data_IF_272481505325
#
_entry.id   IF_272481505325
#
_cell.length_a   1.000
_cell.length_b   1.000
_cell.length_c   1.000
_cell.angle_alpha   90.00
_cell.angle_beta   90.00
_cell.angle_gamma   90.00
#
_symmetry.space_group_name_H-M   'P 1'
#
loop_
_entity.id
_entity.type
_entity.pdbx_description
1 polymer ?
#
# COMPACT_ATOMS: atom_id res chain seq x y z
N UNK A 1 2.53 -34.11 -9.49
CA UNK A 1 2.94 -32.55 -9.01
C UNK A 1 2.34 -32.50 -7.57
N UNK A 2 3.62 -32.56 -6.95
CA UNK A 2 2.78 -32.34 -5.34
C UNK A 2 2.53 -30.44 -5.45
N UNK A 3 0.94 -30.66 -4.91
CA UNK A 3 0.34 -29.03 -4.46
C UNK A 3 1.54 -27.96 -3.93
N UNK A 4 1.51 -27.11 -4.20
CA UNK A 4 2.27 -25.91 -3.81
C UNK A 4 2.19 -25.07 -3.43
N UNK A 5 0.48 -24.59 -3.64
CA UNK A 5 -0.16 -23.56 -3.21
C UNK A 5 -1.18 -24.11 -3.70
N UNK A 6 -2.73 -23.08 -2.51
CA UNK A 6 -3.85 -23.19 -3.05
C UNK A 6 -4.36 -21.69 -2.77
N UNK A 7 -5.21 -21.12 -3.98
CA UNK A 7 -5.63 -19.81 -4.05
C UNK A 7 -7.14 -19.85 -3.95
N UNK A 8 -8.18 -19.50 -2.86
CA UNK A 8 -9.29 -19.64 -2.58
C UNK A 8 -10.23 -18.55 -2.78
N UNK A 9 -10.86 -18.16 -3.87
CA UNK A 9 -11.42 -16.75 -3.97
C UNK A 9 -13.29 -16.76 -3.12
N UNK A 10 -13.54 -15.91 -2.08
CA UNK A 10 -14.62 -16.04 -1.87
C UNK A 10 -15.19 -15.01 -2.95
N UNK A 11 -14.95 -14.06 -3.00
CA UNK A 11 -15.66 -12.83 -4.07
C UNK A 11 -14.48 -12.88 -5.02
N UNK A 12 -14.87 -11.32 -6.38
CA UNK A 12 -13.55 -11.18 -6.75
C UNK A 12 -12.27 -10.15 -6.02
N UNK A 13 -12.98 -9.49 -4.87
CA UNK A 13 -12.22 -8.93 -4.43
C UNK A 13 -11.89 -9.42 -2.84
N UNK A 14 -11.77 -10.56 -2.52
CA UNK A 14 -11.72 -11.28 -1.21
C UNK A 14 -11.24 -12.92 -1.63
N UNK A 15 -9.49 -12.66 -1.26
CA UNK A 15 -9.36 -14.33 -1.72
C UNK A 15 -8.35 -14.81 0.09
N UNK A 16 -8.04 -16.00 -0.46
CA UNK A 16 -7.20 -16.75 0.87
C UNK A 16 -6.16 -17.19 -0.02
N UNK A 17 -4.51 -17.24 0.33
CA UNK A 17 -4.00 -18.15 -0.53
C UNK A 17 -3.09 -19.19 0.97
N UNK A 18 -2.84 -20.30 0.76
CA UNK A 18 -2.23 -21.08 1.33
C UNK A 18 -1.09 -22.04 0.67
N UNK A 19 0.20 -21.91 1.37
CA UNK A 19 1.26 -22.47 0.72
C UNK A 19 1.57 -23.97 1.98
N UNK A 20 0.68 -24.75 2.45
CA UNK A 20 1.13 -25.99 2.55
C UNK A 20 2.43 -25.85 3.54
N UNK A 21 2.43 -24.86 4.34
CA UNK A 21 3.63 -24.88 5.68
C UNK A 21 2.89 -24.48 6.40
N UNK A 22 3.12 -25.17 7.60
CA UNK A 22 2.25 -24.41 9.02
C UNK A 22 0.71 -24.34 8.27
N UNK A 23 0.20 -23.66 9.72
CA UNK A 23 -1.57 -22.91 9.86
C UNK A 23 -1.26 -21.92 9.54
N UNK A 24 -0.54 -21.15 8.82
CA UNK A 24 -0.27 -19.80 8.28
C UNK A 24 -0.77 -19.64 7.01
N UNK A 25 -1.79 -18.65 6.86
CA UNK A 25 -2.26 -18.52 5.66
C UNK A 25 -2.53 -16.65 5.23
N UNK A 26 -2.91 -16.58 3.78
CA UNK A 26 -2.50 -15.22 3.64
C UNK A 26 -4.10 -15.09 3.16
N UNK A 27 -4.44 -13.51 4.28
CA UNK A 27 -5.85 -12.87 3.88
C UNK A 27 -5.53 -11.91 2.72
N UNK A 28 -6.49 -11.74 1.61
CA UNK A 28 -6.12 -10.42 0.59
C UNK A 28 -7.68 -9.65 0.18
N UNK A 29 -7.73 -8.91 0.77
CA UNK A 29 -8.84 -7.70 0.73
C UNK A 29 -8.76 -6.76 -0.71
N UNK A 30 -9.27 -6.68 -1.85
CA UNK A 30 -8.84 -5.59 -2.60
C UNK A 30 -10.26 -4.64 -2.41
N UNK A 31 -9.69 -3.28 -2.52
CA UNK A 31 -10.52 -2.26 -2.26
C UNK A 31 -9.48 -1.14 -3.74
N UNK A 32 -10.36 0.30 -3.98
CA UNK A 32 -10.11 0.91 -4.72
C UNK A 32 -10.15 2.60 -4.34
N UNK A 33 -9.97 3.49 -5.07
CA UNK A 33 -10.31 5.10 -4.26
C UNK A 33 -9.84 5.66 -5.72
N UNK A 34 -10.55 6.84 -5.63
CA UNK A 34 -10.11 7.64 -7.36
C UNK A 34 -9.10 8.65 -6.39
N UNK A 35 -8.15 9.23 -6.88
CA UNK A 35 -7.19 10.16 -6.36
C UNK A 35 -6.47 10.34 -7.68
N UNK A 36 -6.24 12.52 -7.31
CA UNK A 36 -5.82 13.72 -8.57
C UNK A 36 -4.06 13.14 -7.78
N UNK A 37 -3.30 12.99 -8.48
CA UNK A 37 -1.74 13.63 -8.10
C UNK A 37 -1.00 14.43 -9.64
N UNK A 38 0.27 14.55 -8.90
CA UNK A 38 1.57 15.06 -9.79
C UNK A 38 2.64 14.56 -9.49
N UNK A 39 3.40 14.30 -10.47
CA UNK A 39 4.45 14.13 -9.79
C UNK A 39 5.78 14.89 -9.99
N UNK A 40 6.04 15.62 -9.08
CA UNK A 40 6.93 16.58 -9.53
C UNK A 40 7.62 16.82 -8.19
N UNK A 41 8.85 17.37 -8.11
CA UNK A 41 9.81 18.20 -6.47
C UNK A 41 9.85 19.04 -7.19
N UNK A 42 9.36 20.17 -5.98
CA UNK A 42 9.38 21.44 -5.99
C UNK A 42 10.73 22.26 -6.20
N UNK A 43 11.58 21.73 -5.69
CA UNK A 43 13.20 21.99 -5.26
C UNK A 43 13.72 22.11 -6.62
N UNK A 44 13.41 21.43 -7.91
CA UNK A 44 13.87 21.58 -9.32
C UNK A 44 13.13 22.22 -10.37
N UNK A 45 13.32 22.75 -11.32
CA UNK A 45 12.46 23.31 -12.43
C UNK A 45 11.78 22.81 -13.29
N UNK A 46 10.69 22.91 -13.54
CA UNK A 46 9.61 22.67 -14.28
C UNK A 46 10.38 21.65 -15.58
N UNK A 47 11.15 22.49 -16.66
CA UNK A 47 11.94 21.95 -17.56
C UNK A 47 12.91 20.40 -16.71
N UNK A 48 12.91 20.19 -15.64
CA UNK A 48 14.04 19.20 -14.95
C UNK A 48 12.71 18.32 -14.56
N UNK A 49 11.87 18.32 -14.20
CA UNK A 49 10.49 17.61 -13.60
C UNK A 49 9.98 17.34 -14.40
N UNK A 50 9.89 17.67 -16.02
CA UNK A 50 9.36 17.26 -17.21
C UNK A 50 10.19 15.77 -18.30
N UNK A 51 11.72 16.37 -18.05
CA UNK A 51 12.32 14.94 -17.99
C UNK A 51 12.33 13.78 -17.44
N UNK A 52 12.50 14.71 -15.99
CA UNK A 52 12.03 12.94 -15.11
C UNK A 52 10.39 12.35 -15.33
N UNK A 53 9.22 13.15 -14.98
CA UNK A 53 8.12 12.38 -14.68
C UNK A 53 7.76 12.74 -16.35
N UNK A 54 8.12 13.03 -17.11
CA UNK A 54 6.75 13.26 -18.31
C UNK A 54 5.74 14.10 -18.18
N UNK A 55 4.95 13.31 -19.04
CA UNK A 55 3.55 13.92 -18.67
C UNK A 55 3.04 14.25 -17.33
N UNK A 56 3.11 13.23 -16.34
CA UNK A 56 2.89 13.17 -14.82
C UNK A 56 3.34 14.49 -14.23
N UNK A 57 4.34 15.16 -14.80
CA UNK A 57 5.10 16.64 -14.26
C UNK A 57 3.77 17.84 -14.63
N UNK A 58 2.78 17.48 -15.49
CA UNK A 58 1.99 18.54 -15.81
C UNK A 58 1.24 19.54 -14.49
N UNK A 59 1.23 20.82 -14.82
CA UNK A 59 0.96 21.44 -13.55
C UNK A 59 -0.55 21.01 -12.67
N UNK A 60 -1.58 20.97 -13.79
CA UNK A 60 -2.52 20.52 -13.15
C UNK A 60 -3.18 19.03 -12.55
N UNK A 61 -1.70 18.43 -12.69
CA UNK A 61 -1.70 16.99 -11.98
C UNK A 61 -2.22 15.94 -13.32
N UNK A 62 -2.98 14.88 -12.89
CA UNK A 62 -3.89 14.02 -13.17
C UNK A 62 -4.38 13.07 -12.36
N UNK A 63 -5.68 12.17 -12.70
CA UNK A 63 -6.30 11.46 -11.87
C UNK A 63 -5.99 9.73 -12.27
N UNK A 64 -6.50 8.77 -11.21
CA UNK A 64 -6.75 7.59 -11.50
C UNK A 64 -7.49 6.80 -10.47
N UNK A 65 -7.75 5.64 -10.75
CA UNK A 65 -8.58 4.99 -10.01
C UNK A 65 -7.87 3.65 -9.78
N UNK A 66 -7.45 4.07 -8.66
CA UNK A 66 -6.15 2.85 -8.10
C UNK A 66 -7.41 1.65 -7.54
N UNK A 67 -6.81 0.63 -7.96
CA UNK A 67 -7.00 -0.25 -7.01
C UNK A 67 -6.13 -1.42 -5.60
N UNK A 68 -6.44 -1.13 -4.92
CA UNK A 68 -5.42 -1.66 -3.98
C UNK A 68 -5.40 -3.00 -3.34
N UNK A 69 -4.84 -4.11 -3.39
CA UNK A 69 -5.04 -5.59 -2.62
C UNK A 69 -3.97 -5.20 -1.70
N UNK A 70 -4.70 -5.70 -0.23
CA UNK A 70 -3.76 -5.45 1.04
C UNK A 70 -4.25 -6.78 1.54
N UNK A 71 -3.31 -7.39 1.82
CA UNK A 71 -2.80 -8.77 2.04
C UNK A 71 -2.28 -8.92 3.48
N UNK A 72 -2.99 -9.33 4.26
CA UNK A 72 -2.61 -9.76 5.93
C UNK A 72 -2.29 -11.22 5.43
N UNK A 73 -1.05 -11.66 6.67
CA UNK A 73 -0.71 -13.17 7.31
C UNK A 73 -0.90 -13.59 8.39
N UNK A 74 -1.06 -14.44 8.98
CA UNK A 74 -1.33 -15.17 10.30
C UNK A 74 -1.86 -16.49 10.38
N UNK A 75 -1.38 -16.71 11.53
CA UNK A 75 -2.36 -18.48 11.63
C UNK A 75 -3.37 -18.22 11.90
N UNK A 76 -4.24 -19.31 11.57
CA UNK A 76 -5.30 -19.94 11.12
C UNK A 76 -5.92 -20.26 12.84
N UNK A 77 -6.49 -19.22 13.46
CA UNK A 77 -7.61 -19.26 14.81
C UNK A 77 -8.16 -20.77 14.96
N UNK A 78 -7.90 -22.12 15.77
CA UNK A 78 -8.92 -23.35 15.56
C UNK A 78 -10.02 -23.59 16.15
N UNK A 79 -10.37 -22.19 17.07
CA UNK A 79 -11.89 -21.85 17.23
C UNK A 79 -12.74 -20.93 16.52
N UNK A 80 -12.10 -20.47 15.60
CA UNK A 80 -12.65 -19.13 14.53
C UNK A 80 -12.67 -19.82 13.04
N UNK A 81 -11.65 -20.25 12.79
CA UNK A 81 -11.00 -20.91 11.20
C UNK A 81 -10.43 -19.41 10.78
N UNK A 82 -10.31 -18.31 11.37
CA UNK A 82 -9.95 -16.77 10.84
C UNK A 82 -8.56 -16.42 11.11
N UNK A 83 -7.96 -15.78 9.94
CA UNK A 83 -6.71 -15.44 10.56
C UNK A 83 -7.11 -14.18 11.40
N UNK A 84 -7.81 -13.12 10.79
CA UNK A 84 -8.25 -12.04 12.40
C UNK A 84 -9.63 -11.88 11.60
N UNK A 85 -10.33 -11.14 12.97
CA UNK A 85 -11.55 -10.43 12.31
C UNK A 85 -11.60 -9.81 10.96
N UNK A 86 -12.90 -10.40 9.95
CA UNK A 86 -12.90 -9.61 9.03
C UNK A 86 -13.41 -8.60 8.48
N UNK A 87 -14.29 -8.28 8.97
CA UNK A 87 -15.13 -6.72 9.45
C UNK A 87 -14.50 -6.01 9.85
N UNK A 88 -13.61 -5.91 11.04
CA UNK A 88 -12.71 -5.26 11.51
C UNK A 88 -11.76 -4.76 10.45
N UNK A 89 -11.28 -6.08 9.67
CA UNK A 89 -9.61 -5.16 9.04
C UNK A 89 -10.98 -4.38 7.41
N UNK A 90 -12.23 -5.13 7.08
CA UNK A 90 -12.38 -4.28 6.13
C UNK A 90 -12.84 -2.77 6.21
N UNK A 91 -13.13 -2.53 7.62
CA UNK A 91 -13.20 -1.21 8.70
C UNK A 91 -12.20 -0.47 8.59
N UNK A 92 -10.94 -0.60 9.32
CA UNK A 92 -9.93 -0.51 9.07
C UNK A 92 -9.26 0.46 7.71
N UNK A 93 -9.56 -1.00 6.72
CA UNK A 93 -9.39 -0.80 5.67
C UNK A 93 -10.01 0.70 4.80
N UNK A 94 -10.98 0.56 5.04
CA UNK A 94 -12.05 2.00 4.56
C UNK A 94 -11.89 3.03 4.91
N UNK A 95 -12.16 3.28 6.74
CA UNK A 95 -11.54 4.30 7.17
C UNK A 95 -10.18 4.93 7.24
N UNK A 96 -8.94 4.37 7.06
CA UNK A 96 -7.73 4.61 6.63
C UNK A 96 -6.83 4.83 5.49
N UNK A 97 -7.65 4.22 4.41
CA UNK A 97 -7.34 4.37 3.14
C UNK A 97 -8.49 4.64 2.44
N UNK A 98 -9.60 4.38 2.19
CA UNK A 98 -10.46 4.87 1.65
C UNK A 98 -11.25 6.12 1.28
N UNK A 99 -11.70 6.48 3.21
CA UNK A 99 -12.25 7.70 3.25
C UNK A 99 -10.77 8.70 3.32
N UNK A 100 -9.39 7.94 3.54
CA UNK A 100 -8.80 9.52 3.47
C UNK A 100 -8.24 9.62 2.16
N UNK A 101 -8.31 8.67 0.74
CA UNK A 101 -8.07 9.19 -0.19
C UNK A 101 -8.51 9.54 -1.34
N UNK A 102 -9.71 9.48 -1.51
CA UNK A 102 -10.72 9.02 -2.36
C UNK A 102 -11.00 10.37 -2.64
N UNK A 103 -11.18 10.68 -3.80
CA UNK A 103 -11.53 12.19 -4.26
C UNK A 103 -10.69 13.15 -3.77
N UNK A 104 -9.34 13.07 -3.42
CA UNK A 104 -8.29 13.94 -3.08
C UNK A 104 -7.50 14.57 -4.41
N UNK A 105 -7.07 15.55 -3.51
CA UNK A 105 -5.44 15.86 -4.99
C UNK A 105 -3.95 15.66 -3.75
N UNK A 106 -3.69 14.18 -4.03
CA UNK A 106 -2.79 13.99 -2.63
C UNK A 106 -1.64 14.53 -2.61
N UNK A 107 -1.11 15.62 -3.36
CA UNK A 107 0.43 16.58 -3.02
C UNK A 107 -0.39 17.52 -2.29
N UNK A 108 -1.92 17.82 -2.23
CA UNK A 108 -2.26 18.60 -1.52
C UNK A 108 -3.08 18.46 -0.42
N UNK A 109 -3.40 17.43 0.01
CA UNK A 109 -5.25 16.97 0.68
C UNK A 109 -4.37 15.95 1.36
N UNK A 110 -3.06 15.14 1.43
CA UNK A 110 -1.98 14.35 2.05
C UNK A 110 -0.84 15.04 2.45
N UNK A 111 -0.63 15.29 4.00
CA UNK A 111 0.72 15.84 4.45
C UNK A 111 1.49 15.18 4.16
N UNK A 112 1.67 13.47 4.16
CA UNK A 112 3.03 12.98 3.96
C UNK A 112 3.54 13.32 2.36
N UNK A 113 2.25 13.76 1.66
CA UNK A 113 2.67 14.02 0.19
C UNK A 113 3.02 15.39 -0.42
N UNK A 114 3.10 16.63 0.97
CA UNK A 114 3.48 17.78 0.20
C UNK A 114 5.12 17.66 0.51
N UNK A 115 6.03 16.86 0.91
CA UNK A 115 7.30 16.71 0.52
C UNK A 115 7.65 15.33 -0.12
N UNK A 116 6.52 14.43 -0.16
CA UNK A 116 6.91 12.91 -0.83
C UNK A 116 6.83 12.87 -1.98
N UNK A 117 7.21 12.60 -3.43
CA UNK A 117 6.59 12.26 -4.83
C UNK A 117 4.89 11.68 -5.16
N UNK A 118 4.28 11.50 -5.18
CA UNK A 118 2.86 10.36 -4.63
C UNK A 118 3.48 9.66 -6.17
N UNK A 119 4.00 8.68 -6.09
CA UNK A 119 4.25 7.79 -7.01
C UNK A 119 3.48 6.65 -6.81
N UNK A 120 3.23 5.44 -7.59
CA UNK A 120 2.60 4.35 -6.84
C UNK A 120 3.40 4.00 -5.97
N UNK A 121 4.45 4.17 -6.14
CA UNK A 121 5.60 3.22 -4.89
C UNK A 121 5.35 3.94 -3.75
N UNK A 122 5.28 5.47 -3.50
CA UNK A 122 5.26 6.37 -2.59
C UNK A 122 3.76 5.79 -1.85
N UNK A 123 3.16 6.34 -2.68
CA UNK A 123 1.35 6.04 -2.14
C UNK A 123 1.45 4.15 -1.63
N UNK A 124 2.09 2.98 -2.32
CA UNK A 124 1.75 2.06 -1.40
C UNK A 124 2.89 2.05 -0.61
N UNK A 125 3.67 2.53 0.29
CA UNK A 125 4.50 3.01 1.29
C UNK A 125 3.73 3.46 2.35
N UNK A 126 3.39 4.64 1.89
CA UNK A 126 2.21 5.17 2.53
C UNK A 126 0.81 4.36 3.39
N UNK A 127 0.43 3.95 2.40
CA UNK A 127 -0.74 3.18 2.70
C UNK A 127 -0.13 1.43 3.54
N UNK A 128 0.84 1.11 3.25
CA UNK A 128 1.93 -0.23 4.38
C UNK A 128 1.93 0.85 6.20
N UNK A 129 2.68 2.15 5.80
CA UNK A 129 2.49 2.42 7.21
C UNK A 129 1.37 2.82 7.84
N UNK A 130 0.41 3.17 7.47
CA UNK A 130 -0.68 3.48 8.13
C UNK A 130 -1.25 2.37 8.74
N UNK A 131 -1.62 1.36 8.37
CA UNK A 131 -2.14 0.03 8.49
C UNK A 131 -0.97 -0.91 9.18
N UNK A 132 -0.32 -0.72 8.97
CA UNK A 132 0.72 -1.55 9.96
C UNK A 132 0.46 -1.67 11.90
N UNK A 133 0.43 -0.34 11.90
CA UNK A 133 0.18 -0.99 13.53
C UNK A 133 -1.72 -1.25 13.78
N UNK A 134 -2.39 -0.98 12.81
CA UNK A 134 -3.87 -1.25 12.78
C UNK A 134 -4.18 -3.26 13.01
N UNK A 135 -3.57 -3.38 11.80
CA UNK A 135 -3.44 -4.90 11.66
C UNK A 135 -2.99 -5.64 12.33
N UNK A 136 -1.69 -4.93 13.04
CA UNK A 136 -1.20 -5.91 13.74
C UNK A 136 -1.91 -5.78 15.56
N UNK A 137 -2.57 -4.86 15.54
CA UNK A 137 -3.88 -5.22 16.75
C UNK A 137 -5.13 -5.96 16.66
N UNK A 138 -5.25 -6.80 15.23
CA UNK A 138 -6.43 -7.65 15.24
C UNK A 138 -5.92 -9.00 14.75
N UNK A 139 -4.33 -8.90 15.53
CA UNK A 139 -3.29 -10.33 15.98
C UNK A 139 -3.35 -10.61 14.47
N UNK A 140 -2.84 -9.62 13.21
CA UNK A 140 -2.40 -10.16 12.09
C UNK A 140 -1.82 -9.39 12.06
N UNK A 141 -0.94 -9.45 10.99
CA UNK A 141 0.33 -9.32 10.38
C UNK A 141 0.54 -8.41 8.83
N UNK A 142 0.47 -7.19 8.09
CA UNK A 142 0.64 -7.03 7.21
C UNK A 142 1.56 -7.53 6.26
N UNK A 143 1.43 -8.11 5.76
CA UNK A 143 2.29 -8.83 4.35
C UNK A 143 2.56 -8.04 3.61
N UNK A 144 1.83 -7.59 2.14
CA UNK A 144 1.96 -6.82 1.12
C UNK A 144 0.92 -5.90 0.89
N UNK A 145 1.27 -4.82 0.34
CA UNK A 145 0.43 -4.13 -0.95
C UNK A 145 0.52 -4.28 -2.20
N UNK A 146 -0.30 -4.03 -2.57
CA UNK A 146 -0.28 -3.88 -3.95
C UNK A 146 -0.99 -2.95 -4.59
N UNK A 147 -0.38 -1.83 -4.96
CA UNK A 147 -1.18 -0.76 -5.67
C UNK A 147 -1.20 -0.63 -7.32
N UNK A 148 -1.95 -0.77 -8.15
CA UNK A 148 -2.61 -0.62 -9.44
C UNK A 148 -3.31 1.09 -9.72
N UNK A 149 -2.27 1.33 -10.24
CA UNK A 149 -2.36 3.21 -10.78
C UNK A 149 -3.24 2.51 -12.39
N UNK A 150 -3.20 1.66 -13.70
CA UNK A 150 -3.81 1.72 -14.41
C UNK A 150 -3.26 0.01 -14.77
N UNK A 151 -3.81 -0.18 -16.26
CA UNK A 151 -4.03 -1.95 -16.50
C UNK A 151 -2.35 -1.84 -16.57
N UNK A 152 -1.19 -1.42 -16.82
CA UNK A 152 -0.03 -1.61 -17.11
C UNK A 152 0.93 -0.99 -16.23
N UNK A 153 0.42 -0.27 -15.15
CA UNK A 153 1.20 0.24 -13.79
C UNK A 153 0.89 -0.23 -12.41
N UNK A 154 1.44 -1.04 -12.12
CA UNK A 154 1.80 -1.53 -10.66
C UNK A 154 2.69 -1.40 -9.68
N UNK A 155 2.55 -1.04 -8.41
CA UNK A 155 3.96 -0.75 -7.66
C UNK A 155 3.56 -2.15 -6.47
N UNK A 156 4.10 -3.20 -6.04
CA UNK A 156 4.19 -4.02 -5.05
C UNK A 156 5.44 -4.02 -3.82
N UNK A 157 4.60 -3.66 -2.35
CA UNK A 157 5.69 -3.30 -1.44
C UNK A 157 5.43 -4.52 -0.36
N UNK A 158 6.50 -5.35 -0.03
CA UNK A 158 6.52 -6.40 1.19
C UNK A 158 6.77 -6.07 2.26
N UNK A 159 5.60 -5.92 3.19
CA UNK A 159 6.14 -5.78 4.42
C UNK A 159 6.98 -6.32 5.44
N UNK A 160 8.20 -6.92 4.93
CA UNK A 160 9.33 -7.73 5.92
C UNK A 160 9.83 -6.64 6.57
N UNK A 161 10.06 -7.33 7.95
CA UNK A 161 10.77 -6.73 8.95
C UNK A 161 12.25 -6.73 8.66
N UNK A 162 12.91 -7.04 7.76
CA UNK A 162 14.22 -6.69 7.11
C UNK A 162 14.18 -5.29 6.70
N UNK A 163 13.44 -4.83 5.64
CA UNK A 163 13.89 -3.85 4.70
C UNK A 163 13.35 -2.36 5.20
N UNK A 164 11.89 -2.69 5.87
CA UNK A 164 11.66 -1.21 7.08
C UNK A 164 12.97 -0.69 7.86
N UNK A 165 14.28 -1.97 8.43
CA UNK A 165 14.56 -0.90 8.99
C UNK A 165 16.10 -0.49 8.50
N UNK A 166 16.62 -0.27 7.35
CA UNK A 166 16.96 -0.02 6.15
C UNK A 166 16.40 1.15 5.44
N UNK A 167 14.99 1.33 5.66
CA UNK A 167 14.73 2.76 4.80
C UNK A 167 14.40 3.93 6.12
N UNK A 168 14.02 3.57 7.24
CA UNK A 168 14.47 4.22 8.85
C UNK A 168 15.90 4.66 8.85
N UNK A 169 16.81 3.50 8.14
CA UNK A 169 18.23 4.03 8.99
C UNK A 169 18.18 5.44 7.32
N UNK A 170 17.91 4.87 6.08
CA UNK A 170 18.08 6.13 5.34
C UNK A 170 17.71 7.38 5.40
N UNK A 171 16.25 7.47 6.16
CA UNK A 171 15.26 8.66 6.58
C UNK A 171 16.48 9.77 7.92
N UNK A 172 16.51 8.60 8.83
CA UNK A 172 17.31 8.91 10.12
C UNK A 172 18.48 9.60 9.43
N UNK A 173 19.42 8.75 8.41
CA UNK A 173 20.52 9.61 8.03
C UNK A 173 20.59 10.98 7.32
N UNK A 174 19.39 10.98 6.59
CA UNK A 174 19.02 12.24 5.50
C UNK A 174 18.55 13.48 6.50
N UNK A 175 18.41 13.20 7.78
CA UNK A 175 17.94 14.28 8.42
C UNK A 175 19.16 14.86 9.58
N UNK A 176 20.09 13.82 9.68
CA UNK A 176 21.60 14.22 10.71
C UNK A 176 22.14 14.63 9.75
N UNK A 177 21.86 14.73 8.37
CA UNK A 177 23.27 15.44 7.47
C UNK A 177 22.62 17.09 6.92
N UNK A 178 21.39 17.21 7.20
CA UNK A 178 20.78 18.76 7.28
C UNK A 178 21.12 19.69 8.32
N UNK A 179 21.74 18.88 9.64
CA UNK A 179 21.74 19.85 11.01
C UNK A 179 23.30 20.20 10.59
#
# INVERSE_FOLDING_TARGET
>A
LPLTSLRLYENPNLWADYYGENMEALLTVQTHFAAAHRLAKEEISFDENKKIYGKCARVNGHGHNYLVDITVKGEIDNRTGMICDLSSLQTIINELVVEQLDHTFLNKDIEFFHTCVPTAENIALYISDILKKPIKNLGAKLHKIRLQESPNNAAEIYVDQSITNSLKLKLENKLVTQA
#
